data_IF_021896189469
#
_entry.id   IF_021896189469
#
_cell.length_a   1.000
_cell.length_b   1.000
_cell.length_c   1.000
_cell.angle_alpha   90.00
_cell.angle_beta   90.00
_cell.angle_gamma   90.00
#
_symmetry.space_group_name_H-M   'P 1'
#
loop_
_entity.id
_entity.type
_entity.pdbx_description
1 polymer ?
#
# COMPACT_ATOMS: atom_id res chain seq x y z
N UNK A 1 21.89 -6.60 7.22
CA UNK A 1 21.53 -6.49 6.40
C UNK A 1 20.82 -5.06 5.59
N UNK A 2 21.46 -4.80 4.51
CA UNK A 2 20.78 -3.95 3.80
C UNK A 2 19.34 -4.11 2.87
N UNK A 3 18.29 -2.50 3.06
CA UNK A 3 17.04 -2.98 2.18
C UNK A 3 17.43 -2.89 0.63
N UNK A 4 16.81 -3.81 0.13
CA UNK A 4 17.29 -3.28 -1.24
C UNK A 4 16.71 -2.83 -1.71
N UNK A 5 17.42 -2.00 -3.18
CA UNK A 5 17.28 -0.71 -3.62
C UNK A 5 15.17 -0.75 -3.98
N UNK A 6 14.50 -1.89 -4.47
CA UNK A 6 13.09 -1.79 -4.83
C UNK A 6 12.59 -1.52 -3.39
N UNK A 7 12.64 -2.01 -2.69
CA UNK A 7 12.05 -2.18 -1.26
C UNK A 7 11.99 -0.69 -1.05
N UNK A 8 13.29 0.26 -1.22
CA UNK A 8 13.33 1.42 -0.60
C UNK A 8 12.43 2.46 -1.39
N UNK A 9 12.63 2.14 -3.11
CA UNK A 9 11.60 2.29 -3.70
C UNK A 9 9.93 2.56 -3.72
N UNK A 10 10.11 1.36 -3.07
CA UNK A 10 8.61 1.72 -2.46
C UNK A 10 8.01 1.53 -1.25
N UNK A 11 8.83 1.91 -0.16
CA UNK A 11 8.71 2.31 0.86
C UNK A 11 8.42 3.84 0.39
N UNK A 12 9.11 4.48 0.06
CA UNK A 12 9.67 6.15 -0.92
C UNK A 12 7.91 6.44 -1.49
N UNK A 13 7.20 5.18 -2.34
CA UNK A 13 6.25 5.60 -2.83
C UNK A 13 4.66 6.38 -1.38
N UNK A 14 5.14 5.58 -0.65
CA UNK A 14 4.54 6.01 0.28
C UNK A 14 4.40 6.74 0.97
N UNK A 15 5.97 7.03 1.84
CA UNK A 15 5.86 7.62 2.95
C UNK A 15 6.32 9.42 2.01
N UNK A 16 7.15 9.31 0.67
CA UNK A 16 6.81 10.85 0.27
C UNK A 16 5.90 11.79 0.03
N UNK A 17 4.36 11.09 -0.39
CA UNK A 17 3.09 12.32 -0.12
C UNK A 17 2.51 12.81 1.05
N UNK A 18 3.30 11.84 2.07
CA UNK A 18 2.81 11.78 3.48
C UNK A 18 3.68 12.73 4.66
N UNK A 19 5.18 12.22 3.99
CA UNK A 19 6.03 12.76 4.74
C UNK A 19 6.37 14.31 4.32
N UNK A 20 6.51 14.20 2.85
CA UNK A 20 7.00 15.53 2.16
C UNK A 20 6.32 16.23 1.27
N UNK A 21 5.03 16.49 1.36
CA UNK A 21 3.84 17.09 0.47
C UNK A 21 4.13 18.64 -0.15
N UNK A 22 3.86 18.22 -1.53
CA UNK A 22 4.45 19.31 -2.17
C UNK A 22 3.44 20.40 -1.96
N UNK A 23 4.19 21.04 -1.52
CA UNK A 23 2.71 22.78 -1.58
C UNK A 23 2.06 22.97 -2.29
N UNK A 24 2.61 22.59 -3.93
CA UNK A 24 1.40 22.71 -5.14
C UNK A 24 0.11 22.08 -4.65
N UNK A 25 0.24 20.75 -4.01
CA UNK A 25 -1.24 20.11 -3.64
C UNK A 25 -1.56 19.95 -2.63
N UNK A 26 -2.87 19.82 -2.32
CA UNK A 26 -3.73 19.70 -1.34
C UNK A 26 -3.26 18.47 -0.42
N UNK A 27 -2.79 18.85 0.80
CA UNK A 27 -2.89 17.74 1.56
C UNK A 27 -3.58 16.65 1.47
N UNK A 28 -3.34 15.24 1.80
CA UNK A 28 -4.37 14.49 2.60
C UNK A 28 -4.84 14.94 3.86
N UNK A 29 -6.33 14.99 3.86
CA UNK A 29 -6.45 15.19 5.43
C UNK A 29 -6.99 13.93 6.00
N UNK A 30 -7.64 13.39 4.95
CA UNK A 30 -7.93 11.96 5.40
C UNK A 30 -8.02 10.97 4.24
N UNK A 31 -7.70 9.91 4.24
CA UNK A 31 -7.40 8.74 3.59
C UNK A 31 -7.60 7.49 4.40
N UNK A 32 -9.03 6.96 3.25
CA UNK A 32 -9.79 5.27 4.21
C UNK A 32 -9.14 4.52 3.39
N UNK A 33 -8.60 4.54 1.47
CA UNK A 33 -8.17 3.27 0.84
C UNK A 33 -6.87 4.25 0.10
N UNK A 34 -5.80 3.21 0.19
CA UNK A 34 -4.50 3.60 -1.19
C UNK A 34 -4.82 2.66 -1.92
N UNK A 35 -4.84 2.48 -3.24
CA UNK A 35 -4.58 1.89 -4.07
C UNK A 35 -3.20 2.18 -4.96
N UNK A 36 -2.86 1.05 -5.18
CA UNK A 36 -1.01 0.40 -6.17
C UNK A 36 -1.58 0.00 -7.34
N UNK A 37 -0.73 0.96 -8.23
CA UNK A 37 -1.30 0.46 -10.04
C UNK A 37 0.47 0.18 -10.11
N UNK A 38 0.72 -0.84 -10.62
CA UNK A 38 2.14 -1.46 -11.49
C UNK A 38 1.91 -1.54 -12.80
N UNK A 39 2.85 -1.04 -13.61
CA UNK A 39 2.65 -1.00 -14.75
C UNK A 39 4.54 -1.51 -15.50
N UNK A 40 4.36 -2.87 -15.18
CA UNK A 40 5.54 -3.66 -15.38
C UNK A 40 6.44 -3.28 -16.53
N UNK A 41 5.64 -3.19 -17.84
CA UNK A 41 6.32 -2.49 -19.23
C UNK A 41 7.62 -1.17 -18.75
N UNK A 42 6.68 -0.65 -17.83
CA UNK A 42 7.49 0.93 -17.55
C UNK A 42 8.39 0.95 -15.86
N UNK A 43 8.35 -0.45 -15.37
CA UNK A 43 8.80 -0.61 -13.96
C UNK A 43 7.82 1.05 -13.10
N UNK A 44 7.05 1.22 -13.66
CA UNK A 44 6.28 2.58 -13.18
C UNK A 44 5.21 1.55 -11.63
N UNK A 45 5.68 2.25 -10.54
CA UNK A 45 4.10 1.93 -9.69
C UNK A 45 3.89 3.15 -9.44
N UNK A 46 2.49 3.44 -9.32
CA UNK A 46 1.67 5.02 -8.85
C UNK A 46 0.61 4.18 -7.44
N UNK A 47 0.68 5.71 -6.97
CA UNK A 47 -0.23 5.59 -5.36
C UNK A 47 -1.48 6.60 -5.79
N UNK A 48 -2.77 5.66 -5.48
CA UNK A 48 -3.94 6.62 -5.58
C UNK A 48 -4.63 6.56 -3.90
N UNK A 49 -5.14 7.80 -3.78
CA UNK A 49 -6.21 7.77 -2.80
C UNK A 49 -7.19 6.94 -3.49
N UNK A 50 -8.47 7.55 -2.72
CA UNK A 50 -9.95 7.12 -2.53
C UNK A 50 -10.71 7.92 -3.46
N UNK A 51 -10.47 8.75 -3.55
CA UNK A 51 -10.49 10.37 -4.92
C UNK A 51 -9.96 9.79 -6.06
N UNK A 52 -9.32 8.11 -6.14
CA UNK A 52 -8.68 8.49 -7.41
C UNK A 52 -7.50 9.45 -7.69
N UNK A 53 -6.94 10.02 -6.83
CA UNK A 53 -6.19 11.14 -7.19
C UNK A 53 -4.51 10.60 -6.84
N UNK A 54 -3.76 10.94 -7.72
CA UNK A 54 -2.35 10.18 -8.03
C UNK A 54 -1.46 10.91 -6.98
N UNK A 55 -1.72 10.58 -6.03
CA UNK A 55 -0.69 10.70 -4.53
C UNK A 55 1.04 11.26 -5.00
N UNK A 56 1.34 9.80 -6.14
CA UNK A 56 3.10 9.97 -5.97
C UNK A 56 3.72 8.39 -7.39
N UNK A 57 4.52 8.85 -7.52
CA UNK A 57 4.67 7.52 -8.66
C UNK A 57 6.27 7.41 -8.45
N UNK A 58 6.82 6.01 -8.49
CA UNK A 58 8.19 5.98 -8.64
C UNK A 58 8.19 4.85 -9.72
N UNK A 59 10.01 4.81 -10.28
CA UNK A 59 10.12 4.01 -11.31
C UNK A 59 10.95 3.27 -10.87
N UNK A 60 10.71 1.54 -11.31
CA UNK A 60 11.80 0.83 -10.76
C UNK A 60 12.51 0.46 -11.51
N UNK A 61 13.69 0.73 -11.73
CA UNK A 61 14.33 0.31 -12.98
C UNK A 61 14.41 -0.87 -13.29
N UNK A 62 14.67 -1.79 -12.38
CA UNK A 62 15.04 -3.57 -12.30
C UNK A 62 13.63 -4.04 -12.64
N UNK A 63 12.63 -3.22 -12.54
CA UNK A 63 11.40 -4.09 -12.72
C UNK A 63 11.24 -3.44 -14.58
N UNK A 64 11.44 -3.21 -15.15
CA UNK A 64 11.39 -2.74 -16.72
C UNK A 64 11.20 -3.70 -17.48
N UNK A 65 10.28 -4.68 -17.65
CA UNK A 65 10.22 -5.43 -18.86
C UNK A 65 9.02 -5.42 -19.71
N UNK A 66 9.98 -4.50 -21.08
CA UNK A 66 9.66 -4.26 -22.27
C UNK A 66 7.97 -5.22 -22.50
N UNK A 67 7.18 -4.71 -23.36
CA UNK A 67 6.27 -5.89 -23.37
C UNK A 67 5.72 -6.22 -22.60
N UNK A 68 5.53 -6.83 -21.46
CA UNK A 68 5.22 -6.96 -20.30
C UNK A 68 3.89 -6.63 -19.97
N UNK A 69 2.54 -7.45 -20.19
CA UNK A 69 1.49 -6.80 -19.49
C UNK A 69 0.84 -7.09 -18.06
N UNK A 70 1.66 -8.42 -17.99
CA UNK A 70 0.98 -9.04 -16.47
C UNK A 70 1.91 -8.87 -15.36
N UNK A 71 1.41 -8.13 -14.52
CA UNK A 71 2.49 -7.88 -12.81
C UNK A 71 2.76 -9.51 -12.68
N UNK A 72 4.49 -9.78 -12.28
CA UNK A 72 4.61 -10.86 -11.84
C UNK A 72 4.40 -11.48 -10.27
N UNK A 73 4.45 -12.16 -9.90
CA UNK A 73 4.43 -12.49 -9.10
C UNK A 73 5.44 -12.10 -8.10
N UNK A 74 6.57 -11.96 -8.47
CA UNK A 74 8.12 -11.49 -7.71
C UNK A 74 7.42 -10.20 -7.12
N UNK A 75 6.87 -9.40 -8.34
CA UNK A 75 6.71 -7.83 -7.87
C UNK A 75 5.76 -7.65 -6.76
N UNK A 76 4.74 -8.61 -6.74
CA UNK A 76 3.58 -8.31 -5.90
C UNK A 76 4.06 -8.79 -4.74
N UNK A 77 5.12 -9.74 -4.59
CA UNK A 77 5.61 -10.05 -3.20
C UNK A 77 6.25 -9.05 -2.42
N UNK A 78 6.92 -8.70 -3.45
CA UNK A 78 8.24 -6.74 -3.08
C UNK A 78 7.44 -5.79 -2.32
N UNK A 79 6.27 -5.90 -3.47
CA UNK A 79 5.50 -4.79 -2.68
C UNK A 79 4.29 -5.05 -1.24
N UNK A 80 4.19 -6.55 -1.22
CA UNK A 80 3.53 -6.96 -0.05
C UNK A 80 4.34 -6.56 1.04
N UNK A 81 5.79 -7.08 1.27
CA UNK A 81 6.30 -6.56 1.53
C UNK A 81 7.06 -5.47 2.32
N UNK A 82 6.82 -4.62 1.16
CA UNK A 82 7.30 -3.40 1.82
C UNK A 82 5.76 -2.79 2.94
N UNK A 83 4.41 -3.35 2.27
CA UNK A 83 3.26 -2.83 3.10
C UNK A 83 3.34 -3.08 4.47
N UNK A 84 3.86 -4.27 4.50
CA UNK A 84 3.74 -4.92 5.81
C UNK A 84 5.20 -4.40 7.00
N UNK A 85 6.16 -4.47 5.96
CA UNK A 85 7.11 -3.24 6.84
C UNK A 85 6.77 -2.23 7.44
N UNK A 86 5.84 -0.91 6.32
CA UNK A 86 5.17 0.04 7.15
C UNK A 86 3.99 -0.05 7.94
N UNK A 87 3.68 -0.91 7.85
CA UNK A 87 3.01 -1.61 8.93
C UNK A 87 3.00 -1.53 10.21
N UNK A 88 4.76 -2.37 10.38
CA UNK A 88 5.17 -2.93 11.21
C UNK A 88 5.46 -1.53 12.05
N UNK A 89 5.96 -0.70 11.21
CA UNK A 89 6.91 0.86 11.83
C UNK A 89 6.07 1.85 11.64
N UNK A 90 4.84 1.26 12.09
CA UNK A 90 3.30 2.36 12.53
C UNK A 90 2.83 3.26 12.06
N UNK A 91 3.93 3.14 10.93
CA UNK A 91 3.19 4.09 9.23
C UNK A 91 1.88 4.28 9.42
N UNK A 92 1.23 3.46 9.18
CA UNK A 92 -0.14 3.89 8.90
C UNK A 92 -1.08 4.20 10.27
N UNK A 93 -0.41 4.43 11.41
CA UNK A 93 -1.30 4.82 12.76
C UNK A 93 -1.16 6.20 12.98
N UNK A 94 -0.87 7.10 11.52
CA UNK A 94 -1.10 8.46 11.70
C UNK A 94 -1.88 8.86 11.38
N UNK A 95 -2.53 10.04 11.66
CA UNK A 95 -3.59 10.70 12.09
C UNK A 95 -4.49 10.38 10.58
N UNK A 96 -3.58 10.86 9.43
CA UNK A 96 -4.33 11.04 7.80
C UNK A 96 -5.05 9.66 7.36
N UNK A 97 -4.55 8.52 8.14
CA UNK A 97 -5.07 7.36 7.94
C UNK A 97 -6.81 6.95 8.52
N UNK A 98 -7.31 7.02 8.22
CA UNK A 98 -8.42 6.40 8.67
C UNK A 98 -9.57 5.27 8.71
N UNK A 99 -9.83 5.15 9.75
CA UNK A 99 -10.50 3.77 10.24
C UNK A 99 -11.76 3.51 9.70
N UNK A 100 -12.12 2.18 8.64
CA UNK A 100 -11.30 1.34 8.62
C UNK A 100 -10.58 1.81 7.44
N UNK A 101 -9.45 0.96 7.28
CA UNK A 101 -8.14 1.37 6.05
C UNK A 101 -7.08 0.52 5.36
N UNK A 102 -7.35 0.87 4.26
CA UNK A 102 -7.07 -0.46 2.94
C UNK A 102 -6.24 0.14 2.44
N UNK A 103 -5.19 -1.20 2.14
CA UNK A 103 -4.37 -0.96 1.02
C UNK A 103 -4.69 -2.05 -0.16
N UNK A 104 -4.60 -1.95 -1.29
CA UNK A 104 -4.75 -2.61 -2.23
C UNK A 104 -4.38 -2.56 -3.38
N UNK A 105 -3.68 -3.60 -4.27
CA UNK A 105 -3.27 -3.62 -5.94
C UNK A 105 -4.00 -3.60 -7.08
N UNK A 106 -4.55 -2.45 -7.47
CA UNK A 106 -5.62 -2.46 -8.64
C UNK A 106 -5.10 -2.94 -9.89
N UNK A 107 -6.06 -2.70 -10.62
CA UNK A 107 -5.56 -2.47 -12.10
C UNK A 107 -5.92 -0.90 -13.08
N UNK A 108 -5.65 -0.75 -13.80
CA UNK A 108 -5.93 0.42 -14.65
C UNK A 108 -7.38 1.04 -14.20
N UNK A 109 -8.20 0.55 -13.87
CA UNK A 109 -9.48 0.95 -14.16
C UNK A 109 -9.88 0.57 -12.55
N UNK A 110 -9.00 0.38 -11.93
CA UNK A 110 -9.03 0.14 -9.96
C UNK A 110 -9.46 -1.01 -9.70
N UNK A 111 -10.06 -1.74 -10.92
CA UNK A 111 -10.48 -3.13 -10.16
C UNK A 111 -9.39 -3.77 -9.46
N UNK A 112 -9.81 -4.43 -8.36
CA UNK A 112 -8.86 -5.07 -7.24
C UNK A 112 -8.37 -6.56 -7.73
N UNK A 113 -6.79 -6.61 -7.74
CA UNK A 113 -6.12 -7.80 -7.63
C UNK A 113 -6.02 -8.19 -6.62
N UNK A 114 -5.50 -7.37 -5.59
CA UNK A 114 -5.08 -8.31 -4.43
C UNK A 114 -5.52 -6.91 -3.04
N UNK A 115 -6.03 -7.54 -1.98
CA UNK A 115 -5.88 -6.60 -0.73
C UNK A 115 -4.71 -6.55 0.16
N UNK A 116 -3.53 -5.96 0.15
CA UNK A 116 -2.43 -5.75 0.69
C UNK A 116 -2.61 -5.16 2.21
N UNK A 117 -3.27 -4.64 3.06
CA UNK A 117 -3.75 -4.42 4.25
C UNK A 117 -5.33 -3.90 4.30
N UNK A 118 -6.18 -4.67 5.73
CA UNK A 118 -7.00 -4.04 6.05
C UNK A 118 -6.73 -3.87 7.52
N UNK A 119 -7.20 -2.78 7.75
CA UNK A 119 -6.78 -2.18 9.43
C UNK A 119 -8.03 -2.25 9.73
N UNK A 120 -9.24 -2.33 10.35
CA UNK A 120 -10.37 -1.96 11.60
C UNK A 120 -10.19 -2.11 12.84
N UNK A 121 -9.99 -1.10 13.68
CA UNK A 121 -9.65 -1.15 15.32
C UNK A 121 -10.56 -1.37 15.79
N UNK A 122 -11.85 -1.59 15.61
CA UNK A 122 -13.38 -1.97 15.78
C UNK A 122 -13.42 -3.55 15.73
N UNK A 123 -13.08 -3.68 14.29
CA UNK A 123 -13.11 -5.29 14.09
C UNK A 123 -11.54 -5.93 15.37
N UNK A 124 -10.32 -5.47 15.05
CA UNK A 124 -9.60 -5.97 15.62
C UNK A 124 -10.00 -5.71 17.42
N UNK A 125 -10.67 -5.12 17.94
CA UNK A 125 -10.89 -5.31 19.02
C UNK A 125 -11.91 -6.42 19.44
N UNK A 126 -12.94 -6.42 18.60
CA UNK A 126 -13.72 -7.16 18.50
C UNK A 126 -12.59 -8.73 18.35
N UNK A 127 -11.88 -8.84 17.89
CA UNK A 127 -11.26 -9.97 17.56
C UNK A 127 -10.23 -10.45 18.92
N UNK A 128 -10.17 -9.58 19.48
CA UNK A 128 -9.21 -9.96 20.38
C UNK A 128 -10.05 -10.68 21.51
N UNK A 129 -11.31 -10.10 21.76
CA UNK A 129 -12.27 -10.80 22.83
C UNK A 129 -12.78 -11.95 22.34
N UNK A 130 -12.98 -11.73 21.11
CA UNK A 130 -14.08 -12.86 20.15
C UNK A 130 -13.29 -14.19 20.40
N UNK A 131 -11.52 -14.01 20.07
CA UNK A 131 -11.07 -15.07 19.20
C UNK A 131 -10.80 -15.67 20.60
N UNK A 132 -10.42 -15.17 21.45
CA UNK A 132 -10.42 -16.23 22.86
C UNK A 132 -10.71 -16.57 23.66
N UNK A 133 -12.19 -16.73 23.43
CA UNK A 133 -13.58 -17.46 23.44
C UNK A 133 -13.56 -18.66 23.00
N UNK A 134 -13.54 -18.24 21.37
CA UNK A 134 -14.11 -19.00 20.27
C UNK A 134 -12.83 -19.94 19.92
N UNK A 135 -11.70 -20.02 20.33
CA UNK A 135 -10.69 -20.86 19.99
C UNK A 135 -10.36 -21.82 20.72
N UNK A 136 -10.89 -21.76 22.17
CA UNK A 136 -11.22 -22.83 23.11
C UNK A 136 -12.13 -23.98 22.62
N UNK A 137 -12.89 -23.41 22.24
CA UNK A 137 -13.77 -24.22 21.89
C UNK A 137 -14.18 -25.17 20.91
N UNK A 138 -12.44 -24.71 19.83
CA UNK A 138 -12.43 -25.55 18.81
C UNK A 138 -11.46 -26.40 18.71
#
# INVERSE_FOLDING_TARGET
MKPNEVQIQLERLFRTPIEHPDSSKTAPIAISDLFVQIDPAAGEVQLFNDKDEELHRVVIYDWIQEGRTEIPSAMRQELRAAVKRLHAARFFDKDQFVRPFSVALTQEDFTIIEELLFIDDELIQLDSALLENLDEEL
#
